data_IF_836966953117
#
_entry.id   IF_836966953117
#
_cell.length_a   1.000
_cell.length_b   1.000
_cell.length_c   1.000
_cell.angle_alpha   90.00
_cell.angle_beta   90.00
_cell.angle_gamma   90.00
#
_symmetry.space_group_name_H-M   'P 1'
#
loop_
_entity.id
_entity.type
_entity.pdbx_description
1 polymer ?
#
# COMPACT_ATOMS: atom_id res chain seq x y z
N UNK A 1 6.25 -5.91 7.21
CA UNK A 1 5.09 -6.07 6.19
C UNK A 1 5.11 -5.44 5.11
N UNK A 2 6.07 -6.16 3.94
CA UNK A 2 6.42 -5.97 2.63
C UNK A 2 4.96 -6.09 1.64
N UNK A 3 4.72 -5.25 1.08
CA UNK A 3 3.78 -5.56 -0.15
C UNK A 3 4.18 -6.14 -1.64
N UNK A 4 3.62 -6.97 -2.33
CA UNK A 4 3.91 -7.66 -3.15
C UNK A 4 3.34 -6.65 -4.88
N UNK A 5 4.02 -6.41 -5.77
CA UNK A 5 3.80 -6.50 -7.13
C UNK A 5 4.17 -7.98 -8.10
N UNK A 6 3.21 -7.45 -8.83
CA UNK A 6 3.46 -8.96 -9.72
C UNK A 6 3.78 -8.36 -11.14
N UNK A 7 5.04 -9.11 -11.81
CA UNK A 7 5.57 -8.74 -12.90
C UNK A 7 5.58 -10.39 -13.63
N UNK A 8 5.56 -9.82 -15.12
CA UNK A 8 5.15 -11.61 -16.08
C UNK A 8 6.66 -12.57 -15.53
N UNK A 9 7.24 -12.49 -14.92
CA UNK A 9 8.06 -13.48 -14.09
C UNK A 9 8.10 -13.48 -12.78
N UNK A 10 6.93 -12.86 -11.77
CA UNK A 10 7.01 -13.25 -10.60
C UNK A 10 6.66 -12.49 -9.27
N UNK A 11 6.59 -12.34 -8.15
CA UNK A 11 6.26 -11.03 -6.79
C UNK A 11 7.58 -10.80 -6.84
N UNK A 12 7.73 -9.49 -6.96
CA UNK A 12 8.62 -8.25 -6.85
C UNK A 12 8.84 -7.58 -5.02
N UNK A 13 9.24 -7.36 -4.28
CA UNK A 13 9.01 -6.16 -3.43
C UNK A 13 8.83 -5.15 -3.65
N UNK A 14 8.04 -4.04 -3.12
CA UNK A 14 7.71 -2.73 -3.40
C UNK A 14 8.43 -1.98 -2.14
N UNK A 15 8.28 -0.17 -2.31
CA UNK A 15 9.03 -0.31 -1.09
C UNK A 15 7.80 -0.29 0.38
N UNK A 16 8.19 -0.27 1.48
CA UNK A 16 7.54 -0.60 3.08
C UNK A 16 6.16 0.92 2.79
N UNK A 17 5.44 0.55 3.49
CA UNK A 17 4.22 1.28 3.74
C UNK A 17 4.91 2.13 5.30
N UNK A 18 4.37 3.42 5.29
CA UNK A 18 5.30 4.27 5.83
C UNK A 18 4.66 4.11 7.75
N UNK A 19 3.47 3.57 7.52
CA UNK A 19 2.90 3.00 8.46
C UNK A 19 2.37 1.11 8.85
N UNK A 20 2.68 0.87 9.34
CA UNK A 20 2.26 -1.02 9.23
C UNK A 20 1.06 -1.02 10.05
N UNK A 21 0.27 -1.99 9.09
CA UNK A 21 -1.31 -2.01 9.31
C UNK A 21 -1.43 -3.68 8.26
N UNK A 22 -2.60 -4.35 9.66
CA UNK A 22 -2.87 -5.51 8.83
C UNK A 22 -4.71 -5.02 8.93
N UNK A 23 -5.51 -6.25 7.89
CA UNK A 23 -7.26 -5.72 7.77
C UNK A 23 -7.41 -4.87 6.97
N UNK A 24 -6.64 -4.46 6.33
CA UNK A 24 -6.95 -2.68 5.47
C UNK A 24 -7.74 -2.92 4.32
N UNK A 25 -8.04 -2.58 3.55
CA UNK A 25 -8.82 -2.39 2.35
C UNK A 25 -7.61 -1.93 1.25
N UNK A 26 -7.14 -2.35 -0.05
CA UNK A 26 -6.38 -1.92 -0.93
C UNK A 26 -7.10 -1.65 -1.99
N UNK A 27 -7.48 -0.40 -2.80
CA UNK A 27 -7.92 0.06 -4.30
C UNK A 27 -7.01 0.00 -5.17
N UNK A 28 -7.07 0.00 -6.53
CA UNK A 28 -6.86 0.28 -7.31
C UNK A 28 -7.60 1.46 -8.24
N UNK A 29 -7.05 2.97 -7.93
CA UNK A 29 -7.32 3.95 -8.78
C UNK A 29 -7.56 3.84 -10.26
N UNK A 30 -8.27 4.84 -10.91
CA UNK A 30 -8.08 4.79 -12.61
C UNK A 30 -6.70 5.62 -12.85
N UNK A 31 -5.73 5.90 -12.18
CA UNK A 31 -4.84 6.28 -12.19
C UNK A 31 -3.56 5.20 -12.68
N UNK A 32 -4.32 3.84 -11.99
CA UNK A 32 -3.14 3.12 -11.62
C UNK A 32 -2.44 2.91 -10.39
N UNK A 33 -2.39 3.84 -9.32
CA UNK A 33 -2.39 4.05 -8.07
C UNK A 33 -2.73 2.78 -7.39
N UNK A 34 -2.54 2.87 -6.25
CA UNK A 34 -2.71 1.76 -5.07
C UNK A 34 -3.11 2.90 -3.73
N UNK A 35 -4.60 2.79 -2.98
CA UNK A 35 -5.17 3.67 -2.18
C UNK A 35 -5.52 2.49 -1.33
N UNK A 36 -4.88 2.30 -0.09
CA UNK A 36 -4.73 1.47 1.09
C UNK A 36 -5.57 2.78 2.16
N UNK A 37 -6.66 1.84 3.26
CA UNK A 37 -7.44 3.00 3.70
C UNK A 37 -7.34 2.01 5.34
N UNK A 38 -7.88 2.56 6.56
CA UNK A 38 -7.81 1.90 7.84
C UNK A 38 -6.88 0.79 7.96
N UNK A 39 -7.46 -0.46 8.50
CA UNK A 39 -6.38 -1.33 9.16
C UNK A 39 -6.28 -1.31 10.75
N UNK A 40 -5.51 -2.26 11.10
CA UNK A 40 -5.14 -2.34 12.76
C UNK A 40 -3.33 -1.94 12.58
N UNK A 41 -2.92 -1.82 13.48
CA UNK A 41 -1.62 -1.83 13.95
C UNK A 41 -1.73 -2.30 15.83
N UNK A 42 -1.97 -1.14 16.23
CA UNK A 42 -1.81 -1.78 17.99
C UNK A 42 -3.14 -1.41 18.34
N UNK A 43 -4.43 -0.57 17.33
CA UNK A 43 -5.58 -0.49 17.43
C UNK A 43 -6.09 0.30 15.76
N UNK A 44 -7.53 0.98 16.10
CA UNK A 44 -7.59 1.01 14.21
C UNK A 44 -7.09 1.94 13.89
N UNK A 45 -6.64 2.02 12.70
CA UNK A 45 -6.39 3.42 11.87
C UNK A 45 -7.19 3.52 11.27
N UNK A 46 -7.00 5.20 11.73
CA UNK A 46 -7.85 6.54 10.61
C UNK A 46 -7.36 6.94 9.45
N UNK A 47 -5.90 6.34 9.33
CA UNK A 47 -4.67 7.13 8.12
C UNK A 47 -5.10 6.25 6.87
N UNK A 48 -4.57 6.69 5.73
CA UNK A 48 -4.48 6.18 4.41
C UNK A 48 -3.22 6.28 4.26
N UNK A 49 -2.95 5.59 3.09
CA UNK A 49 -1.79 5.98 2.21
C UNK A 49 -1.79 5.43 0.54
N UNK A 50 -1.04 6.19 0.30
CA UNK A 50 -1.15 6.26 -1.70
C UNK A 50 0.07 5.75 -2.05
N UNK A 51 0.11 4.64 -2.87
CA UNK A 51 0.98 4.12 -3.48
C UNK A 51 1.11 4.50 -5.05
N UNK A 52 2.52 5.16 -5.39
CA UNK A 52 2.66 5.64 -7.00
C UNK A 52 3.63 4.63 -7.19
N UNK A 53 3.27 3.84 -7.98
CA UNK A 53 4.05 2.58 -8.43
C UNK A 53 5.38 2.89 -9.61
N UNK A 54 4.63 4.19 -10.02
CA UNK A 54 6.21 5.30 -11.30
C UNK A 54 6.99 5.60 -10.14
N UNK A 55 7.12 5.76 -8.94
CA UNK A 55 8.25 6.05 -7.89
C UNK A 55 9.26 4.87 -6.66
N UNK A 56 7.77 4.20 -7.11
CA UNK A 56 7.71 3.05 -5.94
C UNK A 56 7.49 3.90 -4.89
N UNK A 57 6.67 4.44 -4.19
CA UNK A 57 6.47 5.31 -2.68
C UNK A 57 5.39 5.24 -2.64
N UNK A 58 5.53 5.10 -1.19
CA UNK A 58 4.29 5.46 -0.37
C UNK A 58 3.80 7.31 0.29
N UNK A 59 2.93 7.27 0.13
CA UNK A 59 2.64 8.39 0.59
C UNK A 59 1.45 8.85 1.68
N UNK A 60 1.45 9.37 2.72
CA UNK A 60 0.02 9.50 3.73
C UNK A 60 -0.45 10.27 2.98
N UNK A 61 -1.94 10.21 3.11
CA UNK A 61 -3.28 10.98 2.65
C UNK A 61 -4.14 11.24 3.77
#
# INVERSE_FOLDING_TARGET
MNALKCFRLGWSNTSNLKQARSGHTASVLGNGKVLVSGGYKSGALTSAELYDPSKDTWTTT
#
